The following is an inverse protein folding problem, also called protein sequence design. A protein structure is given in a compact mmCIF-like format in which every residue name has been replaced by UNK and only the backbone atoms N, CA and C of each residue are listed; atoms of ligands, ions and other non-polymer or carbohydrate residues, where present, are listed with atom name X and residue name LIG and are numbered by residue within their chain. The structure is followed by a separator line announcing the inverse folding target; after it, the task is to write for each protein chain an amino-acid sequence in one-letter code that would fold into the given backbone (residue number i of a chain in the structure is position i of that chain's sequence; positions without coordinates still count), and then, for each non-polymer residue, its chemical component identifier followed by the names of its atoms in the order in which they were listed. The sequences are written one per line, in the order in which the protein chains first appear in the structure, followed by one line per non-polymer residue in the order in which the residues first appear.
data_IF_705252425356
#
_entry.id   IF_705252425356
#
_cell.length_a   1.000
_cell.length_b   1.000
_cell.length_c   1.000
_cell.angle_alpha   90.00
_cell.angle_beta   90.00
_cell.angle_gamma   90.00
#
_symmetry.space_group_name_H-M   'P 1'
#
loop_
_entity.id
_entity.type
_entity.pdbx_description
1 polymer ?
#
# COMPACT_ATOMS: atom_id res chain seq x y z
N UNK A 1 24.54 15.00 -18.48
CA UNK A 1 23.57 15.28 -18.20
C UNK A 1 22.21 14.11 -18.65
N UNK A 2 22.10 13.09 -18.14
CA UNK A 2 21.52 11.97 -19.07
C UNK A 2 20.04 12.24 -18.86
N UNK A 3 19.48 12.34 -20.39
CA UNK A 3 18.25 12.32 -20.70
C UNK A 3 17.62 11.53 -20.54
N UNK A 4 16.41 10.96 -19.95
CA UNK A 4 16.48 9.91 -18.93
C UNK A 4 14.49 10.42 -19.53
N UNK A 5 13.91 9.72 -20.82
CA UNK A 5 12.59 10.17 -20.91
C UNK A 5 12.06 9.93 -19.90
N UNK A 6 10.51 10.52 -19.53
CA UNK A 6 10.16 9.99 -18.62
C UNK A 6 9.26 9.02 -18.88
N UNK A 7 9.72 7.86 -17.45
CA UNK A 7 9.34 6.64 -17.38
C UNK A 7 8.11 6.54 -18.05
N UNK A 8 7.76 5.06 -18.98
CA UNK A 8 6.58 4.71 -19.79
C UNK A 8 4.97 4.58 -18.52
N UNK A 9 4.36 5.19 -18.76
CA UNK A 9 2.88 5.15 -18.12
C UNK A 9 2.61 3.56 -18.03
N UNK A 10 1.82 3.44 -16.33
CA UNK A 10 1.86 2.04 -16.59
C UNK A 10 -0.07 1.83 -17.46
N UNK A 11 -0.11 0.37 -17.94
CA UNK A 11 -1.30 0.51 -18.30
C UNK A 11 -2.77 0.82 -17.73
N UNK A 12 -2.13 0.84 -16.33
CA UNK A 12 -3.14 1.40 -15.62
C UNK A 12 -3.14 2.98 -15.24
N UNK A 13 -2.70 3.52 -15.93
CA UNK A 13 -2.37 5.29 -15.99
C UNK A 13 -3.00 5.31 -17.74
N UNK A 14 -2.79 4.68 -18.73
CA UNK A 14 -2.65 5.08 -19.84
C UNK A 14 -4.30 4.85 -20.01
N UNK A 15 -4.95 4.06 -19.43
CA UNK A 15 -6.47 3.31 -19.55
C UNK A 15 -6.93 4.75 -18.55
N UNK A 16 -6.95 5.24 -17.72
CA UNK A 16 -7.59 6.30 -17.11
C UNK A 16 -7.31 7.18 -18.02
N UNK A 17 -5.93 7.76 -18.83
CA UNK A 17 -5.72 9.04 -19.21
C UNK A 17 -6.40 9.10 -20.34
N UNK A 18 -7.17 8.46 -20.75
CA UNK A 18 -7.78 8.01 -21.92
C UNK A 18 -6.08 8.05 -23.27
N UNK A 19 -5.19 7.26 -22.84
CA UNK A 19 -4.11 7.49 -23.66
C UNK A 19 -4.29 5.95 -24.22
N UNK A 20 -3.44 5.95 -25.73
CA UNK A 20 -3.40 4.99 -26.48
C UNK A 20 -3.02 3.83 -25.89
N UNK A 21 -3.77 2.76 -25.58
CA UNK A 21 -3.70 1.46 -25.03
C UNK A 21 -3.51 0.57 -26.73
N UNK A 22 -2.62 -0.69 -26.96
CA UNK A 22 -2.72 -1.24 -27.49
C UNK A 22 -2.39 -2.65 -27.08
N UNK A 23 -3.43 -3.66 -27.85
CA UNK A 23 -3.08 -5.19 -27.37
C UNK A 23 -1.88 -5.83 -27.73
N UNK A 24 -1.25 -5.41 -28.66
CA UNK A 24 -0.36 -6.29 -28.47
C UNK A 24 0.94 -5.95 -27.43
N UNK A 25 0.73 -5.14 -27.03
CA UNK A 25 1.69 -5.09 -25.63
C UNK A 25 1.26 -4.56 -24.23
N UNK A 26 0.05 -4.45 -24.47
CA UNK A 26 -0.65 -4.06 -23.19
C UNK A 26 -1.52 -4.97 -22.47
N UNK A 27 -1.70 -6.02 -23.14
CA UNK A 27 -2.54 -7.09 -22.77
C UNK A 27 -1.35 -7.87 -21.57
N UNK A 28 -0.74 -8.11 -21.86
CA UNK A 28 0.27 -8.81 -21.12
C UNK A 28 0.25 -8.18 -19.58
N UNK A 29 0.34 -7.11 -19.57
CA UNK A 29 0.43 -6.32 -18.31
C UNK A 29 -0.87 -5.95 -17.68
N UNK A 30 -2.15 -6.45 -18.54
CA UNK A 30 -3.35 -6.74 -17.77
C UNK A 30 -3.28 -7.98 -17.49
N UNK A 31 -3.20 -8.88 -17.80
CA UNK A 31 -3.29 -10.40 -17.48
C UNK A 31 -2.06 -10.40 -16.23
N UNK A 32 -1.27 -10.09 -16.29
CA UNK A 32 -0.28 -10.04 -14.81
C UNK A 32 -1.08 -9.19 -13.52
N UNK A 33 -1.82 -8.31 -13.93
CA UNK A 33 -2.35 -7.73 -12.81
C UNK A 33 -4.22 -8.43 -12.50
N UNK A 34 -4.26 -8.87 -13.12
CA UNK A 34 -5.83 -9.37 -12.66
C UNK A 34 -5.86 -10.95 -12.54
N UNK A 35 -4.16 -11.49 -12.56
CA UNK A 35 -4.04 -13.15 -12.07
C UNK A 35 -4.19 -12.76 -10.47
N UNK A 36 -4.00 -12.49 -9.85
CA UNK A 36 -3.34 -12.37 -8.36
C UNK A 36 -4.59 -12.33 -7.43
N UNK A 37 -4.88 -13.04 -6.55
CA UNK A 37 -6.10 -13.25 -5.81
C UNK A 37 -6.11 -11.87 -4.89
N UNK A 38 -6.83 -11.27 -4.27
CA UNK A 38 -6.73 -10.58 -3.28
C UNK A 38 -6.85 -11.22 -1.93
N UNK A 39 -6.50 -10.57 -0.69
CA UNK A 39 -6.12 -11.50 0.19
C UNK A 39 -5.48 -11.22 1.49
N UNK A 40 -5.30 -11.68 2.49
CA UNK A 40 -4.71 -11.24 3.82
C UNK A 40 -3.65 -12.29 3.35
N UNK A 41 -2.05 -11.95 3.33
CA UNK A 41 -1.51 -13.03 3.36
C UNK A 41 -0.92 -13.46 4.78
N UNK A 42 -0.35 -14.50 4.94
CA UNK A 42 -0.05 -15.04 6.08
C UNK A 42 1.00 -14.84 6.87
N UNK A 43 0.38 -14.64 7.97
CA UNK A 43 1.44 -13.92 8.97
C UNK A 43 2.77 -14.61 9.09
N UNK A 44 3.53 -14.16 9.52
CA UNK A 44 5.30 -14.99 9.68
C UNK A 44 5.00 -15.18 11.31
N UNK A 45 5.58 -16.03 11.76
CA UNK A 45 5.38 -16.59 13.03
C UNK A 45 6.06 -15.74 14.31
N UNK A 46 7.51 -15.33 13.32
CA UNK A 46 8.23 -14.54 13.92
C UNK A 46 8.11 -13.11 13.50
N UNK A 47 7.04 -12.58 13.25
CA UNK A 47 6.80 -11.31 13.78
C UNK A 47 6.55 -10.86 14.85
N UNK A 48 7.32 -9.84 15.68
CA UNK A 48 7.42 -8.97 16.74
C UNK A 48 5.43 -8.60 16.91
N UNK A 49 5.21 -8.37 17.92
CA UNK A 49 3.87 -7.91 19.05
C UNK A 49 3.43 -6.98 18.45
N UNK A 50 4.22 -5.73 18.34
CA UNK A 50 4.51 -4.25 17.72
C UNK A 50 4.01 -4.00 16.09
N UNK A 51 4.88 -4.93 15.63
CA UNK A 51 4.48 -4.94 13.66
C UNK A 51 3.19 -5.66 13.73
N UNK A 52 2.51 -7.28 14.83
CA UNK A 52 1.94 -7.72 14.43
C UNK A 52 0.37 -7.32 14.56
N UNK A 53 0.45 -5.97 15.37
CA UNK A 53 -0.30 -5.23 15.82
C UNK A 53 -0.87 -3.91 14.27
N UNK A 54 0.02 -3.56 13.80
CA UNK A 54 -0.12 -3.15 12.66
C UNK A 54 -0.68 -4.35 11.66
N UNK A 55 0.21 -5.24 11.36
CA UNK A 55 -0.39 -6.15 10.70
C UNK A 55 -2.05 -6.56 10.53
N UNK A 56 -2.58 -7.19 11.62
CA UNK A 56 -3.47 -7.28 11.94
C UNK A 56 -4.83 -5.92 11.85
N UNK A 57 -4.61 -4.71 12.03
CA UNK A 57 -5.16 -3.63 12.06
C UNK A 57 -5.32 -2.82 10.71
N UNK A 58 -3.72 -2.92 10.23
CA UNK A 58 -3.76 -2.15 8.67
C UNK A 58 -3.95 -3.22 7.49
N UNK A 59 -3.89 -4.67 7.69
CA UNK A 59 -4.44 -5.50 6.35
C UNK A 59 -5.34 -5.96 5.99
N UNK A 60 -6.55 -6.26 6.89
CA UNK A 60 -7.93 -6.31 6.74
C UNK A 60 -8.40 -4.81 5.83
N UNK A 61 -7.76 -3.59 6.36
CA UNK A 61 -8.83 -2.68 5.99
C UNK A 61 -7.67 -2.98 4.41
N UNK A 62 -6.49 -3.10 4.05
CA UNK A 62 -6.06 -2.81 2.34
C UNK A 62 -6.96 -3.69 1.70
N UNK A 63 -7.18 -4.95 2.71
CA UNK A 63 -7.51 -5.95 1.68
C UNK A 63 -9.30 -5.31 1.30
N UNK A 64 -10.05 -4.81 2.09
CA UNK A 64 -11.06 -4.29 1.88
C UNK A 64 -11.29 -3.57 0.91
N UNK A 65 -9.99 -2.22 0.60
CA UNK A 65 -9.58 -1.44 -0.15
C UNK A 65 -9.35 -2.31 -1.71
N UNK A 66 -9.30 -3.27 -1.57
CA UNK A 66 -8.30 -4.01 -2.81
C UNK A 66 -7.19 -3.68 -3.24
N UNK A 67 -6.58 -3.63 -2.29
CA UNK A 67 -4.84 -2.59 -1.97
C UNK A 67 -4.20 -4.01 -1.63
N UNK A 68 -4.04 -4.53 -1.32
CA UNK A 68 -2.92 -5.84 -0.64
C UNK A 68 -3.66 -7.11 -1.34
N UNK A 69 -2.80 -8.60 -1.87
CA UNK A 69 -2.88 -9.82 -2.34
C UNK A 69 -2.01 -10.59 -1.34
N UNK A 70 -1.98 -11.51 -1.96
CA UNK A 70 -1.70 -12.61 -0.79
C UNK A 70 0.07 -13.04 -1.51
N UNK A 71 0.57 -12.29 -2.63
CA UNK A 71 1.54 -12.51 -2.81
C UNK A 71 2.21 -10.88 -2.46
N UNK A 72 1.37 -9.49 -1.60
CA UNK A 72 2.11 -8.65 -1.48
C UNK A 72 2.77 -8.52 0.33
N UNK A 73 2.62 -9.80 0.66
CA UNK A 73 2.87 -10.46 1.97
C UNK A 73 4.28 -9.80 2.47
N UNK A 74 5.20 -9.97 1.51
CA UNK A 74 7.10 -9.99 2.15
C UNK A 74 7.21 -8.13 2.42
N UNK A 75 6.41 -7.57 1.25
CA UNK A 75 6.80 -5.82 1.45
C UNK A 75 5.41 -5.94 2.73
N UNK A 76 4.73 -6.00 2.87
CA UNK A 76 3.64 -5.48 3.89
C UNK A 76 3.81 -6.37 5.17
N UNK A 77 4.74 -7.14 5.07
CA UNK A 77 5.60 -7.26 6.35
C UNK A 77 6.88 -6.30 6.45
N UNK A 78 7.68 -6.14 5.78
CA UNK A 78 8.50 -5.14 5.54
C UNK A 78 7.63 -4.02 6.14
N UNK A 79 6.98 -2.95 5.63
CA UNK A 79 6.06 -1.60 6.40
C UNK A 79 5.77 -2.37 7.82
N UNK A 80 5.12 -3.59 8.19
CA UNK A 80 4.75 -3.56 9.90
C UNK A 80 5.84 -3.33 10.53
N UNK A 81 6.98 -4.36 10.33
CA UNK A 81 8.46 -4.39 10.52
C UNK A 81 8.82 -2.78 11.04
N UNK A 82 8.94 -2.02 10.16
CA UNK A 82 9.54 -0.29 9.91
C UNK A 82 8.52 0.28 10.81
N UNK A 83 7.27 -0.01 10.61
CA UNK A 83 6.45 1.14 12.00
C UNK A 83 6.75 0.46 13.32
N UNK A 84 7.19 -0.71 13.53
CA UNK A 84 7.37 -0.94 14.84
C UNK A 84 8.88 -1.21 15.38
N UNK A 85 9.89 -0.96 15.02
CA UNK A 85 10.69 -0.28 14.52
C UNK A 85 10.87 1.09 14.73
N UNK A 86 10.13 1.87 14.30
CA UNK A 86 10.39 3.27 14.72
C UNK A 86 9.76 3.82 15.92
N UNK A 87 8.10 3.38 16.03
CA UNK A 87 7.75 3.32 17.59
C UNK A 87 9.12 3.25 18.48
N UNK A 88 9.38 2.00 18.69
CA UNK A 88 10.67 1.74 19.51
C UNK A 88 12.08 3.22 19.81
N UNK A 89 12.61 3.61 18.15
CA UNK A 89 13.09 4.35 17.99
C UNK A 89 12.61 6.04 18.67
N UNK A 90 11.40 5.74 18.62
CA UNK A 90 10.31 7.33 19.06
C UNK A 90 10.46 7.02 20.73
N UNK A 91 10.48 6.09 21.56
CA UNK A 91 10.58 6.22 22.63
C UNK A 91 12.04 6.03 23.09
N UNK A 92 12.92 5.69 22.56
CA UNK A 92 14.20 6.62 22.90
C UNK A 92 14.76 8.04 22.16
N UNK A 93 13.81 8.77 21.90
CA UNK A 93 13.62 9.86 21.32
C UNK A 93 13.36 10.94 21.84
N UNK A 94 12.80 10.56 23.03
CA UNK A 94 11.36 11.35 23.96
C UNK A 94 12.02 12.77 24.02
N UNK A 95 13.21 12.95 24.34
CA UNK A 95 13.82 14.73 24.59
C UNK A 95 14.72 15.32 23.43
N UNK A 96 14.87 16.26 23.26
CA UNK A 96 15.55 16.95 22.20
C UNK A 96 17.13 16.69 22.35
N UNK A 97 17.47 16.98 23.53
CA UNK A 97 18.72 16.58 24.21
C UNK A 97 19.19 15.19 23.71
N UNK A 98 18.30 13.89 23.55
CA UNK A 98 18.87 12.75 22.78
C UNK A 98 18.94 12.72 21.13
N UNK A 99 18.91 13.76 20.97
CA UNK A 99 18.81 14.08 18.99
C UNK A 99 20.44 14.44 19.29
N UNK A 100 21.16 14.64 20.17
CA UNK A 100 22.46 15.64 19.67
C UNK A 100 23.21 14.43 20.77
N UNK A 101 24.40 14.37 20.26
CA UNK A 101 25.36 13.21 20.88
C UNK A 101 26.48 14.02 21.17
N UNK A 102 27.69 13.56 22.13
CA UNK A 102 28.90 14.60 21.93
C UNK A 102 29.84 13.48 21.84
N UNK A 103 30.94 13.54 20.73
CA UNK A 103 31.77 12.96 20.80
C UNK A 103 32.96 13.10 21.66
N UNK A 104 33.95 12.49 22.08
CA UNK A 104 34.79 12.03 23.10
C UNK A 104 35.62 13.68 22.26
N UNK A 105 35.63 14.23 21.17
CA UNK A 105 36.12 15.58 20.91
C UNK A 105 35.62 17.00 21.47
N UNK A 106 34.88 16.59 22.31
CA UNK A 106 33.34 17.81 22.50
C UNK A 106 32.92 18.43 21.27
N UNK A 107 32.87 17.94 20.04
CA UNK A 107 32.16 18.30 18.67
C UNK A 107 30.61 17.82 19.31
N UNK A 108 29.84 18.28 19.00
CA UNK A 108 27.95 18.07 18.77
C UNK A 108 27.77 17.22 17.52
N UNK A 109 27.28 16.01 17.29
CA UNK A 109 26.94 15.63 16.39
C UNK A 109 25.35 14.72 16.18
N UNK A 110 24.75 14.84 15.37
CA UNK A 110 23.24 14.31 15.26
C UNK A 110 23.74 12.57 15.95
N UNK A 111 22.43 12.20 17.00
CA UNK A 111 22.48 10.91 17.75
C UNK A 111 22.65 9.84 16.69
N UNK A 112 23.10 8.76 16.83
CA UNK A 112 22.97 7.69 15.94
C UNK A 112 21.61 7.12 15.93
N UNK A 113 20.78 7.30 16.60
CA UNK A 113 18.80 7.37 17.01
C UNK A 113 18.57 8.10 16.30
N UNK A 114 18.55 9.04 16.26
CA UNK A 114 17.86 9.70 15.07
C UNK A 114 18.48 9.55 13.48
N UNK A 115 19.67 9.25 13.48
CA UNK A 115 19.52 9.03 12.06
C UNK A 115 18.84 7.41 11.45
N UNK A 116 19.21 6.73 12.65
CA UNK A 116 17.86 5.05 12.05
C UNK A 116 16.56 6.03 12.09
N UNK A 117 15.93 6.84 12.98
CA UNK A 117 14.68 7.47 12.32
C UNK A 117 14.24 7.94 11.81
N UNK A 118 15.33 8.61 10.97
CA UNK A 118 15.09 9.20 9.40
C UNK A 118 14.86 8.11 8.81
N UNK A 119 15.85 7.33 8.72
CA UNK A 119 15.82 6.47 7.86
C UNK A 119 14.50 5.40 7.60
N UNK A 120 13.97 5.04 8.69
CA UNK A 120 13.04 4.19 9.15
C UNK A 120 11.81 5.26 8.53
N UNK A 121 11.08 6.59 8.86
CA UNK A 121 10.50 7.35 8.19
C UNK A 121 10.63 7.28 6.47
N UNK A 122 11.84 7.32 6.12
CA UNK A 122 11.99 7.20 4.51
C UNK A 122 11.42 6.20 3.97
N UNK A 123 11.76 4.67 4.36
CA UNK A 123 11.19 3.61 3.96
C UNK A 123 9.76 3.10 4.35
N UNK A 124 8.85 3.77 5.52
CA UNK A 124 7.98 3.42 5.74
C UNK A 124 7.35 5.01 4.85
N UNK A 125 7.50 5.58 4.22
CA UNK A 125 6.83 6.47 3.39
C UNK A 125 7.01 5.79 2.09
N UNK A 126 7.84 5.18 1.82
CA UNK A 126 8.12 4.54 0.54
C UNK A 126 7.28 3.19 0.44
N UNK A 127 7.28 2.27 1.32
CA UNK A 127 6.01 1.44 1.52
C UNK A 127 5.09 1.58 1.59
N UNK A 128 4.80 2.70 2.29
CA UNK A 128 3.09 3.28 2.38
C UNK A 128 2.71 4.00 0.89
N UNK A 129 3.41 4.12 -0.16
CA UNK A 129 3.42 4.79 -1.40
C UNK A 129 2.63 3.60 -2.17
N UNK A 130 3.02 2.39 -1.85
CA UNK A 130 3.19 0.81 -2.79
C UNK A 130 1.78 0.41 -2.09
N UNK A 131 1.37 1.02 -0.62
CA UNK A 131 0.03 0.33 -0.88
C UNK A 131 -1.39 1.58 -0.83
N UNK A 132 -0.90 2.67 -1.44
CA UNK A 132 -1.66 4.16 -1.25
C UNK A 132 -2.12 4.47 0.12
N UNK A 133 -1.12 4.19 0.99
CA UNK A 133 -1.73 4.90 2.61
C UNK A 133 -1.31 6.22 2.46
N UNK A 134 -0.04 7.03 1.44
CA UNK A 134 -0.33 8.47 1.51
C UNK A 134 -1.40 9.29 0.60
N UNK A 135 -1.94 10.27 0.98
CA UNK A 135 -2.92 11.00 -0.17
C UNK A 135 -1.82 11.17 -1.73
N UNK A 136 -1.18 11.55 -1.56
CA UNK A 136 -0.56 11.39 -3.25
C UNK A 136 -0.46 10.20 -4.00
N UNK A 137 -0.88 9.07 -3.33
CA UNK A 137 -0.45 7.87 -3.79
C UNK A 137 -2.10 7.07 -3.99
N UNK A 138 -3.02 7.71 -3.57
CA UNK A 138 -4.26 7.34 -3.41
C UNK A 138 -5.28 8.06 -4.74
N UNK A 139 -4.51 8.80 -5.39
CA UNK A 139 -4.96 9.61 -7.00
C UNK A 139 -4.12 8.22 -7.82
N UNK A 140 -3.50 7.95 -7.71
CA UNK A 140 -2.39 6.69 -8.53
C UNK A 140 -3.10 5.29 -8.26
N UNK A 141 -3.23 5.15 -7.26
CA UNK A 141 -4.04 3.86 -6.79
C UNK A 141 -5.10 3.46 -7.06
N UNK A 142 -5.64 2.59 -7.57
CA UNK A 142 -7.15 2.60 -8.50
C UNK A 142 -7.17 0.96 -8.16
N UNK A 143 -8.85 1.09 -7.24
CA UNK A 143 -8.99 -0.13 -6.73
C UNK A 143 -9.92 -0.87 -8.32
N UNK A 144 -9.83 -1.88 -8.50
CA UNK A 144 -10.67 -2.44 -9.42
C UNK A 144 -12.15 -2.96 -8.49
N UNK A 145 -13.26 -1.98 -8.88
CA UNK A 145 -14.42 -2.14 -7.78
C UNK A 145 -14.91 -3.31 -8.08
N UNK A 146 -14.61 -4.12 -9.31
CA UNK A 146 -15.48 -5.18 -9.46
C UNK A 146 -15.10 -6.19 -8.79
N UNK A 147 -14.02 -6.75 -8.77
CA UNK A 147 -12.85 -7.71 -7.52
C UNK A 147 -13.51 -7.02 -5.90
N UNK A 148 -13.27 -5.90 -5.91
CA UNK A 148 -13.87 -5.56 -4.21
C UNK A 148 -15.13 -5.79 -4.36
N UNK A 149 -16.22 -5.55 -5.63
CA UNK A 149 -17.80 -6.36 -5.16
C UNK A 149 -17.73 -7.63 -4.97
N UNK A 150 -16.95 -8.70 -5.70
CA UNK A 150 -16.61 -9.99 -5.98
C UNK A 150 -16.92 -10.64 -4.18
N UNK A 151 -15.17 -10.06 -3.51
CA UNK A 151 -14.51 -10.28 -2.74
C UNK A 151 -15.85 -9.41 -1.51
N UNK A 152 -16.22 -8.65 -1.17
CA UNK A 152 -17.57 -8.27 -0.96
C UNK A 152 -19.15 -8.69 -0.57
N UNK A 153 -18.76 -10.25 -1.60
CA UNK A 153 -19.91 -10.98 -1.63
C UNK A 153 -21.02 -10.03 -2.31
N UNK A 154 -21.04 -9.15 -2.91
CA UNK A 154 -22.20 -8.21 -3.75
C UNK A 154 -22.94 -8.49 -5.20
N UNK A 155 -22.22 -9.42 -5.63
CA UNK A 155 -22.36 -10.39 -7.06
C UNK A 155 -23.59 -10.89 -6.93
N UNK A 156 -24.09 -11.33 -5.03
CA UNK A 156 -25.21 -12.17 -5.45
C UNK A 156 -25.99 -11.27 -5.43
N UNK A 157 -26.14 -10.38 -4.97
CA UNK A 157 -27.67 -9.40 -4.93
C UNK A 157 -27.94 -9.04 -6.40
N UNK A 158 -27.86 -9.42 -7.54
CA UNK A 158 -27.89 -9.01 -8.52
C UNK A 158 -28.75 -10.06 -9.12
N UNK A 159 -29.30 -11.40 -8.78
CA UNK A 159 -29.35 -12.68 -9.20
C UNK A 159 -30.99 -12.40 -8.66
N UNK A 160 -31.95 -12.14 -7.45
CA UNK A 160 -33.07 -12.16 -7.18
C UNK A 160 -33.98 -10.65 -6.92
N UNK A 161 -33.68 -9.99 -7.77
CA UNK A 161 -34.63 -8.73 -8.74
C UNK A 161 -35.80 -9.37 -8.97
N UNK A 162 -36.91 -9.82 -7.53
CA UNK A 162 -38.01 -10.29 -7.13
C UNK A 162 -39.03 -10.03 -8.30
N UNK A 163 -38.40 -8.30 -8.66
CA UNK A 163 -39.42 -7.06 -9.48
C UNK A 163 -39.08 -6.64 -10.32
N UNK A 164 -38.19 -7.42 -10.95
CA UNK A 164 -37.74 -7.76 -12.71
C UNK A 164 -39.15 -7.69 -13.90
N UNK A 165 -39.93 -8.37 -13.54
CA UNK A 165 -40.93 -8.14 -13.90
C UNK A 165 -42.15 -7.49 -13.99
N UNK A 166 -42.37 -6.44 -13.21
CA UNK A 166 -42.71 -5.37 -12.77
C UNK A 166 -42.96 -4.36 -14.09
N UNK A 167 -43.30 -4.35 -15.21
CA UNK A 167 -43.00 -3.23 -16.35
C UNK A 167 -43.97 -2.11 -15.40
N UNK A 168 -43.35 -1.13 -14.48
CA UNK A 168 -43.35 0.03 -14.19
C UNK A 168 -43.12 1.20 -15.52
N UNK A 169 -43.73 1.36 -16.13
CA UNK A 169 -43.73 2.42 -17.86
C UNK A 169 -43.64 3.87 -16.68
N UNK A 170 -42.55 4.23 -17.02
CA UNK A 170 -42.14 5.72 -16.31
C UNK A 170 -42.37 6.51 -17.84
N UNK A 171 -43.86 7.42 -17.17
CA UNK A 171 -44.63 8.35 -18.04
C UNK A 171 -43.51 9.50 -17.48
#
# INVERSE_FOLDING_TARGET
MSNMGRPRKSLQEKVLSGGRVREDRDEDAQVANAAVDLGMPPCPAWLNKKARKHWDTLGPKLVQAGLLSVVDGDVFLLHCDNMAAYEEVQEKLQDINSWVATTPNKFEVQSAWLQIRNKLQELIIKTAREFGLTPAARSSVKVNKQQQLDLLGAAAATEDDEFADMNIRTS
#
